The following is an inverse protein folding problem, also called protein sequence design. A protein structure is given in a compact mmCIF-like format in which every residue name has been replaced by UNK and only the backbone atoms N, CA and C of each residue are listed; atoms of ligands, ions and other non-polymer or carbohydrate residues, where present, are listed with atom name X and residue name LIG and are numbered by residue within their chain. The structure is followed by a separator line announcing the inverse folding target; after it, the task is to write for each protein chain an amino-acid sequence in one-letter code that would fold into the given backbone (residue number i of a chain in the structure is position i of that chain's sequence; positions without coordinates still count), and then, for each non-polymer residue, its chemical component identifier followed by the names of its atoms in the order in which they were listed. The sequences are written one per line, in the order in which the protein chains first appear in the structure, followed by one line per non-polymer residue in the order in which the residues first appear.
data_IF_081573471021
#
_entry.id   IF_081573471021
#
_cell.length_a   1.000
_cell.length_b   1.000
_cell.length_c   1.000
_cell.angle_alpha   90.00
_cell.angle_beta   90.00
_cell.angle_gamma   90.00
#
_symmetry.space_group_name_H-M   'P 1'
#
loop_
_entity.id
_entity.type
_entity.pdbx_description
1 polymer ?
#
# COMPACT_ATOMS: atom_id res chain seq x y z
N UNK A 1 -20.25 9.12 2.06
CA UNK A 1 -19.29 9.53 3.13
C UNK A 1 -18.09 8.64 2.31
N UNK A 2 -17.21 9.25 2.01
CA UNK A 2 -16.13 8.55 1.58
C UNK A 2 -15.24 8.01 2.49
N UNK A 3 -15.69 6.72 2.41
CA UNK A 3 -14.41 5.74 3.47
C UNK A 3 -13.80 5.99 3.39
N UNK A 4 -12.68 7.10 4.49
CA UNK A 4 -11.18 6.55 3.68
C UNK A 4 -10.68 5.45 4.09
N UNK A 5 -9.97 4.91 3.10
CA UNK A 5 -9.14 3.41 3.33
C UNK A 5 -8.05 3.31 4.09
N UNK A 6 -7.79 3.04 5.35
CA UNK A 6 -6.96 2.55 6.06
C UNK A 6 -5.96 2.61 5.28
N UNK A 7 -4.70 3.02 5.90
CA UNK A 7 -3.42 3.08 5.52
C UNK A 7 -2.90 1.55 5.54
N UNK A 8 -3.53 0.92 6.78
CA UNK A 8 -3.70 -0.56 6.76
C UNK A 8 -3.81 -1.44 6.19
N UNK A 9 -5.20 -0.87 5.55
CA UNK A 9 -6.11 -2.15 4.56
C UNK A 9 -5.35 -1.83 3.23
N UNK A 10 -5.05 -0.14 2.62
CA UNK A 10 -4.18 -0.46 1.39
C UNK A 10 -2.99 -0.98 1.22
N UNK A 11 -1.99 -1.74 2.40
CA UNK A 11 -1.05 -2.17 2.42
C UNK A 11 -1.35 -3.39 1.99
N UNK A 12 -2.83 -3.85 2.87
CA UNK A 12 -2.85 -5.27 2.89
C UNK A 12 -3.39 -5.66 1.95
N UNK A 13 -4.55 -5.06 1.02
CA UNK A 13 -5.05 -5.62 -0.07
C UNK A 13 -3.83 -5.55 -1.63
N UNK A 14 -3.05 -4.62 -1.29
CA UNK A 14 -1.70 -4.12 -2.31
C UNK A 14 -1.03 -5.35 -2.57
N UNK A 15 -0.53 -5.98 -0.90
CA UNK A 15 -0.03 -7.34 -0.87
C UNK A 15 -0.37 -8.82 -1.27
N UNK A 16 -1.83 -8.61 -1.14
CA UNK A 16 -2.61 -9.93 -1.43
C UNK A 16 -2.69 -9.75 -3.06
N UNK A 17 -2.12 -8.99 -3.94
CA UNK A 17 -2.22 -9.21 -5.19
C UNK A 17 -0.86 -8.97 -5.39
N UNK A 18 -0.05 -9.06 -4.78
CA UNK A 18 1.13 -8.70 -4.93
C UNK A 18 2.10 -9.45 -5.98
N UNK A 19 1.99 -10.62 -5.98
CA UNK A 19 2.39 -11.67 -7.31
C UNK A 19 2.17 -11.20 -8.24
N UNK A 20 1.20 -10.62 -8.93
CA UNK A 20 0.52 -10.51 -10.24
C UNK A 20 0.57 -9.02 -10.62
N UNK A 21 1.22 -7.91 -9.25
CA UNK A 21 0.39 -6.69 -9.66
C UNK A 21 1.75 -5.65 -9.25
N UNK A 22 2.68 -6.23 -8.59
CA UNK A 22 3.30 -5.47 -8.13
C UNK A 22 4.85 -6.12 -8.24
N UNK A 23 5.78 -5.10 -8.54
CA UNK A 23 7.32 -5.31 -8.82
C UNK A 23 8.01 -5.51 -7.16
N UNK A 24 9.27 -6.37 -7.46
CA UNK A 24 10.19 -7.03 -6.12
C UNK A 24 10.11 -5.26 -5.30
N UNK A 25 10.41 -3.74 -5.58
CA UNK A 25 10.84 -3.07 -5.54
C UNK A 25 9.62 -2.44 -4.25
N UNK A 26 8.01 -2.40 -5.18
CA UNK A 26 6.91 -2.03 -4.97
C UNK A 26 6.65 -2.94 -3.90
N UNK A 27 6.31 -4.23 -3.65
CA UNK A 27 6.41 -5.25 -2.90
C UNK A 27 7.24 -4.53 -1.55
N UNK A 28 8.67 -4.86 -1.27
CA UNK A 28 9.52 -4.41 -0.34
C UNK A 28 9.09 -2.96 0.24
N UNK A 29 8.60 -1.90 -0.95
CA UNK A 29 8.28 -0.82 -0.25
C UNK A 29 6.92 -0.84 0.95
N UNK A 30 6.30 -2.00 0.28
CA UNK A 30 4.52 -1.83 1.24
C UNK A 30 5.27 -2.90 2.65
N UNK A 31 6.22 -3.86 2.31
CA UNK A 31 6.50 -4.59 3.66
C UNK A 31 6.72 -3.21 4.55
N UNK A 32 8.13 -2.71 3.81
CA UNK A 32 8.59 -1.72 4.70
C UNK A 32 7.58 -0.32 5.90
N UNK A 33 6.73 -0.24 5.29
CA UNK A 33 5.82 1.04 5.50
C UNK A 33 4.58 -0.14 6.70
N UNK A 34 4.34 -1.78 6.31
CA UNK A 34 3.61 -2.32 7.13
C UNK A 34 4.60 -1.82 8.58
N UNK A 35 5.32 -2.33 8.43
CA UNK A 35 5.67 -2.24 9.83
C UNK A 35 5.96 -0.94 10.66
N UNK A 36 6.03 0.06 9.81
CA UNK A 36 6.33 1.48 10.51
C UNK A 36 4.73 1.81 10.95
N UNK A 37 3.49 1.18 10.23
CA UNK A 37 2.55 1.57 10.51
C UNK A 37 1.81 0.34 11.67
N UNK A 38 2.53 -0.71 11.71
CA UNK A 38 2.23 -1.74 13.10
C UNK A 38 2.81 -1.25 14.24
N UNK A 39 4.01 -0.50 14.28
CA UNK A 39 4.51 0.31 15.22
C UNK A 39 4.13 2.09 15.36
N UNK A 40 3.09 1.66 15.04
CA UNK A 40 2.12 2.99 15.59
C UNK A 40 3.14 4.48 14.22
N UNK A 41 3.93 4.00 13.40
CA UNK A 41 4.25 4.96 12.89
C UNK A 41 3.41 5.69 12.19
N UNK A 42 3.64 7.20 11.82
CA UNK A 42 3.00 7.91 10.41
C UNK A 42 3.80 7.61 9.62
N UNK A 43 3.52 7.83 8.13
CA UNK A 43 4.00 7.77 7.02
C UNK A 43 4.27 8.91 6.78
N UNK A 44 5.51 9.17 6.17
CA UNK A 44 5.43 10.17 5.45
C UNK A 44 4.91 10.96 4.38
N UNK A 45 4.66 12.17 4.23
CA UNK A 45 4.03 12.68 2.42
C UNK A 45 4.27 11.89 0.96
N UNK A 46 5.88 11.29 1.21
CA UNK A 46 6.23 10.92 0.11
C UNK A 46 5.54 9.20 0.15
N UNK A 47 6.07 9.03 1.56
CA UNK A 47 5.25 7.61 2.34
C UNK A 47 3.88 7.23 1.34
N UNK A 48 2.94 8.10 1.71
CA UNK A 48 1.76 8.37 1.46
C UNK A 48 1.15 7.98 0.23
N UNK A 49 1.77 8.85 -0.38
CA UNK A 49 1.88 9.33 -2.14
C UNK A 49 2.27 8.37 -2.55
N UNK A 50 3.51 7.51 -2.40
CA UNK A 50 3.38 6.33 -2.95
C UNK A 50 2.93 4.81 -2.43
N UNK A 51 2.23 4.69 -1.37
CA UNK A 51 1.27 4.34 -1.11
C UNK A 51 -0.49 4.42 -1.99
N UNK A 52 -0.37 5.14 -2.02
CA UNK A 52 -1.73 5.89 -2.76
C UNK A 52 -1.45 5.08 -4.52
N UNK A 53 -0.26 6.16 -4.86
CA UNK A 53 -0.15 5.11 -6.56
C UNK A 53 -0.02 3.60 -6.49
N UNK A 54 0.62 3.33 -5.73
CA UNK A 54 0.55 1.21 -5.47
C UNK A 54 -0.74 1.36 -5.62
N UNK A 55 -1.62 1.25 -4.46
CA UNK A 55 -2.96 1.09 -4.28
C UNK A 55 -3.99 1.16 -5.75
N UNK A 56 -3.44 2.32 -5.93
CA UNK A 56 -4.45 2.69 -6.91
C UNK A 56 -4.59 1.81 -8.43
N UNK A 57 -2.68 1.64 -8.37
CA UNK A 57 -2.12 0.83 -9.81
C UNK A 57 -3.19 -0.57 -9.12
N UNK A 58 -2.88 -1.21 -8.55
CA UNK A 58 -3.73 -2.41 -7.76
C UNK A 58 -5.30 -2.57 -8.25
N UNK A 59 -6.07 -1.35 -7.84
CA UNK A 59 -7.35 -1.55 -7.78
C UNK A 59 -7.97 -1.45 -9.35
N UNK A 60 -7.37 -0.65 -9.88
CA UNK A 60 -7.48 -0.08 -11.73
C UNK A 60 -6.73 -1.39 -12.34
N UNK A 61 -5.93 -2.20 -11.79
CA UNK A 61 -5.36 -3.50 -12.34
C UNK A 61 -6.66 -4.44 -12.31
N UNK A 62 -6.52 -5.08 -13.74
CA UNK A 62 -8.30 -6.45 -13.96
C UNK A 62 -8.05 -7.58 -13.29
N UNK A 63 -7.13 -8.09 -11.82
CA UNK A 63 -6.84 -9.06 -11.96
C UNK A 63 -8.22 -9.64 -10.87
#
# INVERSE_FOLDING_TARGET
MASEVSNETMIEESLEVASDALNDWEYKFLISIKERVDQGRELTDNQQDKLDQIYKKVCDSPY
#
